data_IF_079135296019
#
_entry.id   IF_079135296019
#
_cell.length_a   1.000
_cell.length_b   1.000
_cell.length_c   1.000
_cell.angle_alpha   90.00
_cell.angle_beta   90.00
_cell.angle_gamma   90.00
#
_symmetry.space_group_name_H-M   'P 1'
#
loop_
_entity.id
_entity.type
_entity.pdbx_description
1 polymer ?
#
# COMPACT_ATOMS: atom_id res chain seq x y z
N UNK A 1 5.98 11.04 22.54
CA UNK A 1 5.60 10.09 21.52
C UNK A 1 6.04 9.09 21.24
N UNK A 2 5.93 7.83 20.68
CA UNK A 2 7.14 6.58 20.08
C UNK A 2 7.48 6.79 18.69
N UNK A 3 8.90 6.72 18.98
CA UNK A 3 9.60 7.33 17.44
C UNK A 3 8.62 6.46 16.37
N UNK A 4 8.20 6.40 15.28
CA UNK A 4 7.69 5.17 14.20
C UNK A 4 8.91 5.54 13.02
N UNK A 5 9.33 5.00 12.66
CA UNK A 5 9.91 4.29 11.24
C UNK A 5 9.22 3.86 10.10
N UNK A 6 9.73 4.63 8.97
CA UNK A 6 9.04 4.30 7.46
C UNK A 6 10.28 3.84 6.87
N UNK A 7 9.95 2.45 6.20
CA UNK A 7 11.16 1.71 5.39
C UNK A 7 11.06 2.82 3.90
N UNK A 8 11.64 3.13 3.15
CA UNK A 8 11.57 3.74 1.75
C UNK A 8 12.79 3.49 1.01
N UNK A 9 12.97 2.50 -0.01
CA UNK A 9 13.75 2.25 -0.95
C UNK A 9 15.13 2.19 -0.08
N UNK A 10 15.21 0.81 0.42
CA UNK A 10 16.54 0.36 1.50
C UNK A 10 16.70 1.57 2.73
N UNK A 11 16.00 2.41 3.22
CA UNK A 11 16.86 3.11 4.14
C UNK A 11 15.67 3.79 5.39
N UNK A 12 15.84 3.49 6.73
CA UNK A 12 14.34 3.98 7.72
C UNK A 12 14.49 5.36 7.88
N UNK A 13 13.36 6.45 7.74
CA UNK A 13 13.23 7.44 8.09
C UNK A 13 12.03 7.49 8.88
N UNK A 14 12.58 8.37 9.96
CA UNK A 14 11.52 9.02 11.29
C UNK A 14 10.30 9.40 10.50
N UNK A 15 8.93 9.40 11.01
CA UNK A 15 7.69 9.50 10.04
C UNK A 15 7.43 10.69 9.88
N UNK A 16 7.92 11.57 10.47
CA UNK A 16 7.82 12.84 10.00
C UNK A 16 8.90 13.32 9.36
N UNK A 17 9.89 12.43 8.85
CA UNK A 17 11.31 12.99 8.10
C UNK A 17 11.17 11.69 6.45
N UNK A 18 9.63 11.08 6.69
CA UNK A 18 9.81 9.96 5.31
C UNK A 18 8.87 10.76 4.20
N UNK A 19 9.88 11.30 3.64
CA UNK A 19 9.07 11.51 1.71
C UNK A 19 9.38 11.55 1.02
N UNK A 20 8.15 11.31 -0.16
CA UNK A 20 8.47 10.85 -1.80
C UNK A 20 8.32 12.08 -2.08
N UNK A 21 8.97 11.90 -3.26
CA UNK A 21 9.01 12.60 -4.28
C UNK A 21 7.67 13.42 -4.72
N UNK A 22 7.97 14.57 -5.17
CA UNK A 22 6.40 15.25 -5.48
C UNK A 22 6.69 14.86 -7.30
N UNK A 23 7.42 14.79 -7.62
CA UNK A 23 7.40 14.04 -9.30
C UNK A 23 7.05 12.23 -9.11
N UNK A 24 6.81 11.67 -7.60
CA UNK A 24 6.71 10.36 -8.03
C UNK A 24 5.39 10.52 -8.92
N UNK A 25 4.96 9.11 -10.08
CA UNK A 25 3.69 8.49 -10.69
C UNK A 25 2.72 8.32 -10.01
N UNK A 26 3.30 7.46 -8.40
CA UNK A 26 2.61 7.13 -7.79
C UNK A 26 1.72 8.21 -7.14
N UNK A 27 2.13 9.30 -6.41
CA UNK A 27 1.32 10.76 -5.92
C UNK A 27 0.77 11.59 -7.30
N UNK A 28 1.19 11.35 -8.67
CA UNK A 28 0.82 12.10 -9.72
C UNK A 28 -0.45 11.77 -10.01
N UNK A 29 -0.34 10.50 -10.62
CA UNK A 29 -0.77 9.84 -11.74
C UNK A 29 -1.56 8.61 -11.04
N UNK A 30 -1.39 8.08 -9.65
CA UNK A 30 -2.08 6.78 -8.91
C UNK A 30 -1.35 5.57 -9.64
N UNK A 31 0.01 6.03 -10.44
CA UNK A 31 0.83 4.51 -10.87
C UNK A 31 1.46 4.00 -10.17
N UNK A 32 1.28 2.93 -9.59
CA UNK A 32 1.59 2.04 -8.22
C UNK A 32 0.54 0.93 -7.92
N UNK A 33 0.89 0.06 -6.90
CA UNK A 33 0.31 -0.75 -6.63
C UNK A 33 0.61 -0.61 -4.72
N UNK A 34 -0.36 -1.70 -4.12
CA UNK A 34 -0.54 -1.36 -2.82
C UNK A 34 -0.74 -2.57 -2.42
N UNK A 35 -0.14 -2.99 -0.81
CA UNK A 35 -1.10 -4.10 0.07
C UNK A 35 -1.06 -3.68 1.03
N UNK A 36 -2.35 -4.11 2.04
CA UNK A 36 -2.59 -4.09 3.47
C UNK A 36 -2.74 -5.46 4.06
N UNK A 37 -1.72 -5.55 4.72
CA UNK A 37 -1.69 -7.13 5.38
C UNK A 37 -1.64 -6.44 7.00
N UNK A 38 -1.84 -7.81 7.31
CA UNK A 38 -1.73 -7.90 9.31
C UNK A 38 -1.19 -9.04 9.76
N UNK A 39 -0.44 -8.22 10.94
CA UNK A 39 0.51 -8.79 11.78
C UNK A 39 -0.35 -9.58 13.03
N UNK A 40 -0.35 -10.56 13.31
CA UNK A 40 -1.35 -10.94 14.63
C UNK A 40 -0.28 -11.74 15.63
N UNK A 41 0.33 -11.39 16.83
CA UNK A 41 0.87 -11.76 17.46
C UNK A 41 2.74 -12.18 17.06
N UNK A 42 2.96 -11.18 16.32
CA UNK A 42 3.90 -11.04 15.64
C UNK A 42 4.58 -12.09 14.73
N UNK A 43 3.48 -12.41 14.07
CA UNK A 43 3.06 -13.05 12.86
C UNK A 43 2.64 -12.46 11.40
N UNK A 44 3.41 -12.32 10.47
CA UNK A 44 2.63 -11.73 9.26
C UNK A 44 1.25 -12.77 8.92
N UNK A 45 0.16 -12.17 8.45
CA UNK A 45 -1.03 -12.94 8.16
C UNK A 45 -0.56 -12.95 6.61
N UNK A 46 -0.70 -14.59 6.06
CA UNK A 46 -0.88 -14.64 4.87
C UNK A 46 0.03 -13.97 3.87
N UNK A 47 1.56 -14.26 4.28
CA UNK A 47 2.43 -13.04 3.91
C UNK A 47 2.69 -13.58 2.54
N UNK A 48 3.20 -14.64 2.14
CA UNK A 48 3.08 -14.92 0.98
C UNK A 48 1.97 -15.04 -0.18
N UNK A 49 1.09 -15.09 0.40
CA UNK A 49 -0.01 -14.51 -0.80
C UNK A 49 -0.16 -13.53 -1.30
N UNK A 50 -0.05 -12.59 0.36
CA UNK A 50 -0.19 -11.06 -0.20
C UNK A 50 0.99 -10.60 -0.78
N UNK A 51 2.44 -11.27 -0.98
CA UNK A 51 3.82 -10.57 -2.08
C UNK A 51 3.26 -11.23 -3.18
N UNK A 52 3.06 -12.54 -3.41
CA UNK A 52 2.53 -13.28 -4.92
C UNK A 52 1.65 -12.05 -5.43
N UNK A 53 0.38 -11.86 -5.10
CA UNK A 53 -0.78 -10.97 -5.27
C UNK A 53 0.26 -9.42 -5.63
N UNK A 54 0.93 -8.62 -4.73
CA UNK A 54 1.61 -7.57 -5.36
C UNK A 54 2.77 -7.83 -6.83
N UNK A 55 2.99 -8.87 -6.53
CA UNK A 55 3.87 -9.02 -7.95
C UNK A 55 3.01 -9.20 -9.42
N UNK A 56 2.15 -10.06 -8.94
CA UNK A 56 1.43 -10.06 -10.20
C UNK A 56 0.15 -8.81 -10.37
N UNK A 57 0.10 -8.06 -9.64
CA UNK A 57 -0.33 -6.33 -9.47
C UNK A 57 1.09 -5.98 -10.23
N UNK A 58 2.06 -5.57 -10.37
CA UNK A 58 3.28 -5.35 -10.63
C UNK A 58 2.96 -5.98 -12.10
N UNK A 59 3.23 -7.05 -12.17
CA UNK A 59 3.13 -7.20 -13.64
C UNK A 59 2.13 -6.65 -14.44
N UNK A 60 0.96 -6.71 -13.71
CA UNK A 60 -0.30 -6.43 -14.27
C UNK A 60 -0.09 -4.94 -15.21
N UNK A 61 0.44 -4.40 -14.35
CA UNK A 61 0.82 -2.80 -15.10
C UNK A 61 1.94 -2.57 -15.40
N UNK A 62 3.08 -3.77 -15.87
CA UNK A 62 4.54 -3.30 -16.30
C UNK A 62 5.46 -2.43 -15.50
N UNK A 63 5.49 -3.08 -14.22
CA UNK A 63 5.82 -2.49 -13.02
C UNK A 63 6.83 -3.18 -12.50
N UNK A 64 8.12 -3.02 -12.84
CA UNK A 64 9.38 -4.18 -12.55
C UNK A 64 9.40 -3.91 -10.73
N UNK A 65 9.26 -4.52 -9.80
CA UNK A 65 9.80 -4.38 -8.57
C UNK A 65 11.47 -4.93 -8.10
N UNK A 66 12.72 -3.62 -8.08
CA UNK A 66 13.43 -3.85 -8.09
C UNK A 66 14.21 -4.51 -6.85
N UNK A 67 13.19 -5.88 -6.13
CA UNK A 67 13.53 -6.91 -4.62
C UNK A 67 12.98 -7.75 -5.94
N UNK A 68 13.92 -8.59 -5.18
CA UNK A 68 12.86 -10.27 -5.28
C UNK A 68 11.72 -10.37 -4.26
N UNK A 69 11.09 -11.47 -3.74
CA UNK A 69 10.25 -11.45 -3.04
C UNK A 69 10.36 -11.83 -1.72
N UNK A 70 11.79 -12.52 -1.46
CA UNK A 70 12.11 -12.52 -0.34
C UNK A 70 12.87 -11.64 0.28
N UNK A 71 13.85 -10.65 -0.20
CA UNK A 71 14.21 -9.41 0.15
C UNK A 71 12.94 -8.42 0.62
N UNK A 72 11.49 -8.47 -0.02
CA UNK A 72 10.88 -7.27 0.16
C UNK A 72 10.21 -7.93 1.45
N UNK A 73 10.16 -9.17 1.52
CA UNK A 73 9.57 -9.92 2.91
C UNK A 73 10.29 -9.64 3.76
N UNK A 74 11.82 -9.54 3.79
CA UNK A 74 12.25 -9.49 5.19
C UNK A 74 12.69 -7.36 5.01
N UNK A 75 12.99 -7.01 4.05
CA UNK A 75 12.41 -5.52 4.36
C UNK A 75 10.88 -5.24 5.10
N UNK A 76 9.75 -5.65 4.75
CA UNK A 76 8.69 -5.97 5.54
C UNK A 76 8.91 -6.13 7.58
N UNK A 77 9.57 -7.46 7.31
CA UNK A 77 9.55 -7.68 8.91
C UNK A 77 10.85 -7.14 9.56
N UNK A 78 11.85 -6.33 8.76
CA UNK A 78 12.49 -5.50 9.47
C UNK A 78 12.02 -3.88 9.99
N UNK A 79 10.98 -3.59 8.96
CA UNK A 79 10.32 -2.55 9.30
C UNK A 79 9.26 -3.15 10.75
N UNK A 80 8.74 -3.98 10.83
CA UNK A 80 7.98 -4.25 12.17
C UNK A 80 8.95 -4.18 13.33
N UNK A 81 10.05 -5.44 13.38
CA UNK A 81 11.16 -5.03 14.32
C UNK A 81 11.54 -4.05 14.82
N UNK A 82 11.77 -3.00 13.74
CA UNK A 82 12.63 -1.57 14.06
C UNK A 82 11.30 -0.99 14.68
N UNK A 83 10.25 -0.68 14.28
CA UNK A 83 9.08 -0.32 15.67
C UNK A 83 8.50 -1.21 16.61
N UNK A 84 9.23 -2.35 16.88
CA UNK A 84 8.84 -2.97 18.21
C UNK A 84 7.50 -3.53 17.92
N UNK A 85 6.96 -3.74 17.26
CA UNK A 85 5.52 -4.48 16.70
C UNK A 85 5.11 -5.67 16.35
N UNK A 86 4.22 -6.26 17.24
CA UNK A 86 3.81 -7.75 17.78
C UNK A 86 2.32 -8.08 16.72
N UNK A 87 1.91 -7.04 16.76
CA UNK A 87 0.21 -6.97 16.35
C UNK A 87 0.45 -5.54 15.66
N UNK A 88 0.31 -5.47 13.98
CA UNK A 88 -0.07 -4.34 13.28
C UNK A 88 -0.80 -4.56 12.34
N UNK A 89 -1.02 -3.04 11.50
CA UNK A 89 -1.33 -2.83 10.25
C UNK A 89 0.16 -2.81 9.02
N UNK A 90 0.47 -3.86 8.27
CA UNK A 90 1.29 -2.99 7.45
C UNK A 90 0.91 -2.58 6.24
N UNK A 91 1.38 -0.89 5.62
CA UNK A 91 1.06 -0.48 4.60
C UNK A 91 2.08 -0.58 3.27
N UNK A 92 2.24 -1.31 2.42
CA UNK A 92 3.36 -1.79 1.66
C UNK A 92 3.46 -1.21 0.45
N UNK A 93 3.76 -0.49 -0.23
CA UNK A 93 3.36 0.48 -1.89
C UNK A 93 4.66 0.41 -2.18
N UNK A 94 4.23 0.38 -3.86
CA UNK A 94 5.35 0.29 -4.73
C UNK A 94 4.49 1.39 -5.93
N UNK A 95 5.26 1.96 -5.87
CA UNK A 95 4.93 3.17 -7.10
C UNK A 95 6.22 3.48 -8.19
N UNK A 96 5.40 3.68 -9.38
CA UNK A 96 6.29 3.64 -10.46
C UNK A 96 7.79 4.93 -10.51
N UNK A 97 7.59 5.61 -9.23
CA UNK A 97 8.64 6.28 -8.80
C UNK A 97 8.80 7.86 -9.46
N UNK A 98 10.16 8.62 -9.06
CA UNK A 98 9.99 10.06 -9.46
C UNK A 98 10.33 9.46 -11.41
N UNK A 99 9.56 10.24 -12.13
CA UNK A 99 9.78 10.94 -13.28
C UNK A 99 9.38 12.04 -13.84
N UNK A 100 9.21 12.33 -14.87
CA UNK A 100 8.98 13.93 -15.71
C UNK A 100 7.36 13.92 -15.55
N UNK A 101 6.96 14.93 -16.10
CA UNK A 101 5.23 15.29 -16.03
C UNK A 101 5.05 14.60 -17.44
N UNK A 102 3.97 13.82 -17.12
CA UNK A 102 3.30 12.78 -18.12
C UNK A 102 3.03 11.34 -18.11
N UNK A 103 1.79 10.99 -18.72
CA UNK A 103 1.86 9.40 -18.21
C UNK A 103 2.78 8.36 -18.71
N UNK A 104 3.37 8.84 -19.28
CA UNK A 104 4.75 7.79 -20.00
C UNK A 104 5.49 6.80 -18.81
N UNK A 105 5.32 5.79 -18.90
CA UNK A 105 5.90 4.57 -17.71
C UNK A 105 7.52 4.63 -18.01
N UNK A 106 7.80 4.88 -19.03
CA UNK A 106 9.30 4.91 -19.59
C UNK A 106 10.47 6.22 -19.09
N UNK A 107 9.31 7.41 -18.34
CA UNK A 107 10.63 8.19 -17.92
C UNK A 107 10.60 7.96 -16.38
N UNK A 108 9.99 7.14 -15.87
CA UNK A 108 10.28 6.82 -14.64
C UNK A 108 11.80 5.78 -14.45
N UNK A 109 12.96 5.79 -13.62
CA UNK A 109 13.89 5.32 -13.91
C UNK A 109 14.17 4.11 -12.77
N UNK A 110 13.41 4.75 -11.75
CA UNK A 110 13.48 3.53 -10.46
C UNK A 110 11.80 3.57 -9.65
N UNK A 111 11.48 2.54 -9.41
CA UNK A 111 10.17 2.23 -8.73
C UNK A 111 10.49 3.10 -7.29
N UNK A 112 9.58 3.04 -6.55
CA UNK A 112 9.73 3.76 -4.97
C UNK A 112 9.14 2.64 -4.72
N UNK A 113 9.98 2.31 -2.99
CA UNK A 113 9.18 1.11 -2.33
C UNK A 113 9.30 1.49 -1.12
N UNK A 114 7.87 1.65 -0.17
CA UNK A 114 7.67 2.47 1.02
C UNK A 114 6.73 1.24 1.58
N UNK A 115 7.19 1.13 2.84
CA UNK A 115 6.57 0.65 3.98
C UNK A 115 5.93 0.95 5.14
N UNK A 116 5.18 0.93 5.56
CA UNK A 116 4.45 1.51 6.89
C UNK A 116 4.35 0.54 7.72
N UNK A 117 4.43 0.83 9.21
CA UNK A 117 3.61 -0.19 9.86
C UNK A 117 3.44 0.80 11.12
N UNK A 118 1.79 0.41 11.57
CA UNK A 118 0.97 1.16 12.43
C UNK A 118 0.12 0.11 13.42
N UNK A 119 -0.20 0.29 14.69
CA UNK A 119 -1.29 -0.62 15.19
C UNK A 119 -2.74 0.61 14.53
N UNK A 120 -3.63 -0.14 13.84
CA UNK A 120 -4.50 0.26 13.04
C UNK A 120 -5.79 -0.50 14.23
N UNK A 121 -6.53 0.67 14.48
CA UNK A 121 -8.15 0.03 14.71
C UNK A 121 -8.90 0.34 13.78
N UNK A 122 -9.34 -0.73 12.97
CA UNK A 122 -10.04 -0.44 12.09
C UNK A 122 -11.71 0.58 11.73
N UNK A 123 -12.18 -0.50 13.13
CA UNK A 123 -13.67 0.47 13.24
C UNK A 123 -13.41 0.10 14.92
N UNK A 124 -14.10 0.81 15.73
CA UNK A 124 -14.23 1.02 17.05
C UNK A 124 -14.66 -0.60 17.63
N UNK A 125 -14.44 -1.01 18.92
CA UNK A 125 -14.48 -2.34 19.31
C UNK A 125 -16.14 -2.43 19.72
N UNK A 126 -17.12 -1.73 19.93
CA UNK A 126 -18.48 -1.28 19.68
C UNK A 126 -19.21 -1.73 18.55
N UNK A 127 -18.38 -1.74 17.16
CA UNK A 127 -18.86 -1.78 15.92
C UNK A 127 -18.90 -3.00 15.50
N UNK A 128 -17.67 -3.86 16.05
CA UNK A 128 -17.92 -5.76 16.44
C UNK A 128 -18.71 -6.40 17.06
N UNK A 129 -19.34 -5.83 18.03
CA UNK A 129 -19.95 -6.18 19.12
C UNK A 129 -21.46 -5.93 18.28
N UNK A 130 -21.97 -4.59 17.76
CA UNK A 130 -23.16 -4.57 17.32
C UNK A 130 -23.26 -3.97 15.99
N UNK A 131 -22.41 -4.56 15.01
CA UNK A 131 -22.40 -4.46 13.74
C UNK A 131 -22.21 -3.00 13.44
N UNK A 132 -22.40 -2.56 12.26
CA UNK A 132 -22.27 -1.18 11.70
C UNK A 132 -23.39 -1.37 10.44
N UNK A 133 -24.05 0.42 10.13
CA UNK A 133 -24.93 0.76 9.26
C UNK A 133 -24.06 0.89 8.01
N UNK A 134 -24.80 0.02 6.65
CA UNK A 134 -24.54 0.14 5.23
C UNK A 134 -25.91 0.29 4.17
N UNK A 135 -25.37 1.33 3.51
CA UNK A 135 -25.73 1.67 2.19
C UNK A 135 -25.23 1.02 0.85
N UNK A 136 -26.47 1.34 0.09
CA UNK A 136 -26.15 0.39 -1.38
C UNK A 136 -25.45 2.52 -2.24
N UNK A 137 -24.45 2.28 -2.59
CA UNK A 137 -23.59 3.43 -3.23
C UNK A 137 -24.48 3.24 -3.89
N UNK A 138 -24.01 4.85 -4.41
CA UNK A 138 -24.57 5.15 -5.85
C UNK A 138 -23.40 5.02 -7.04
N UNK A 139 -22.33 5.21 -6.44
CA UNK A 139 -21.00 5.71 -7.14
C UNK A 139 -20.61 3.80 -8.05
N UNK A 140 -20.64 3.66 -8.79
CA UNK A 140 -20.31 2.35 -9.59
C UNK A 140 -18.69 2.18 -9.70
N UNK A 141 -18.89 0.76 -9.09
CA UNK A 141 -17.03 0.62 -9.47
C UNK A 141 -16.91 0.21 -10.93
N UNK A 142 -15.71 0.36 -10.82
CA UNK A 142 -15.19 0.40 -11.86
C UNK A 142 -15.45 -0.97 -13.34
N UNK A 143 -15.94 -0.40 -14.52
CA UNK A 143 -16.47 -1.42 -15.14
C UNK A 143 -15.05 -2.70 -15.75
N UNK A 144 -15.57 -3.94 -16.10
CA UNK A 144 -14.62 -5.10 -17.04
C UNK A 144 -14.03 -4.13 -17.98
N UNK A 145 -12.94 -4.26 -18.11
CA UNK A 145 -12.06 -3.71 -19.05
C UNK A 145 -11.49 -2.63 -18.80
N UNK A 146 -11.76 -1.32 -17.90
CA UNK A 146 -11.06 -0.37 -17.55
C UNK A 146 -10.04 -0.54 -16.71
N UNK A 147 -10.14 -0.81 -15.47
CA UNK A 147 -9.24 -0.62 -14.27
C UNK A 147 -9.57 -2.29 -13.53
N UNK A 148 -8.88 -3.56 -13.86
CA UNK A 148 -9.47 -4.40 -13.04
C UNK A 148 -9.28 -4.21 -11.99
N UNK A 149 -10.89 -4.38 -11.46
CA UNK A 149 -10.76 -4.36 -9.25
C UNK A 149 -10.15 -5.26 -9.02
N UNK A 150 -9.36 -6.82 -9.15
CA UNK A 150 -8.38 -6.82 -8.60
C UNK A 150 -7.20 -6.66 -8.22
N UNK A 151 -6.97 -5.87 -9.36
CA UNK A 151 -5.95 -5.03 -9.28
C UNK A 151 -6.09 -4.21 -7.94
N UNK A 152 -4.83 -4.41 -7.04
CA UNK A 152 -4.62 -3.49 -6.11
C UNK A 152 -3.82 -2.02 -6.11
N UNK A 153 -4.20 -1.32 -7.34
CA UNK A 153 -3.63 -0.26 -7.71
C UNK A 153 -3.73 1.41 -6.72
N UNK A 154 -3.00 2.34 -6.83
CA UNK A 154 -2.93 3.12 -6.16
C UNK A 154 -4.42 4.17 -6.09
N UNK A 155 -4.93 3.91 -7.30
CA UNK A 155 -6.54 4.81 -8.01
C UNK A 155 -7.87 3.85 -7.42
N UNK A 156 -7.42 4.89 -5.94
CA UNK A 156 -9.02 4.04 -4.84
C UNK A 156 -9.91 5.77 -4.73
N UNK A 157 -9.81 6.34 -5.97
CA UNK A 157 -10.89 7.69 -5.84
C UNK A 157 -12.15 6.67 -5.44
N UNK A 158 -12.77 6.14 -6.26
CA UNK A 158 -14.08 5.24 -6.83
C UNK A 158 -14.59 4.89 -5.21
N UNK A 159 -13.60 4.37 -4.37
CA UNK A 159 -13.67 4.09 -3.14
C UNK A 159 -13.94 4.99 -1.84
N UNK A 160 -12.94 5.90 -2.27
CA UNK A 160 -13.20 6.97 -1.67
C UNK A 160 -14.96 8.26 -1.87
N UNK A 161 -15.41 7.93 -2.85
CA UNK A 161 -16.65 8.40 -3.32
C UNK A 161 -17.63 7.85 -2.35
N UNK A 162 -17.66 6.64 -2.51
CA UNK A 162 -18.62 5.67 -2.52
C UNK A 162 -18.46 5.45 -0.36
N UNK A 163 -17.38 5.82 0.04
CA UNK A 163 -17.40 6.08 1.37
C UNK A 163 -17.85 7.24 1.70
N UNK A 164 -17.57 8.64 0.87
CA UNK A 164 -18.13 9.65 1.30
C UNK A 164 -19.60 9.89 1.16
N UNK A 165 -20.14 8.94 0.29
CA UNK A 165 -21.72 8.63 0.20
C UNK A 165 -22.09 7.95 2.04
N UNK A 166 -21.26 7.13 2.08
CA UNK A 166 -21.45 6.25 3.33
C UNK A 166 -21.71 6.79 4.62
#
# INVERSE_FOLDING_TARGET
MEQKWVYIDGEFYKKDEAKVSVFDHGYLYGDGIFEGIRAYNGRVFRCEEHIDRLYDAAKAIALEIPMTKEELTEAMLATIRKNQLRDCYIRLVVSRGKGDLGVSPTKCKRPTIVIITDSIELYPQEMYQKGMKAITASTRRNMPGVIDPQLKSLNYLTNILAKIEA
#
